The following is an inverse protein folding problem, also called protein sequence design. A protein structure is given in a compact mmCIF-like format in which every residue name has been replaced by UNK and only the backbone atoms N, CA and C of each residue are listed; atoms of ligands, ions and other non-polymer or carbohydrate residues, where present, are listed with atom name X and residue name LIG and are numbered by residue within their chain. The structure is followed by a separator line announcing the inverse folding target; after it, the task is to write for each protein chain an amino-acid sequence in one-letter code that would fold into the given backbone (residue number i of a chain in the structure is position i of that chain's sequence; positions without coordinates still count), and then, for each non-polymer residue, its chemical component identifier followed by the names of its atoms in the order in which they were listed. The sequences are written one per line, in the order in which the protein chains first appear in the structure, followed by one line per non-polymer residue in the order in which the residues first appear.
data_IF_768002740789
#
_entry.id   IF_768002740789
#
_cell.length_a   1.000
_cell.length_b   1.000
_cell.length_c   1.000
_cell.angle_alpha   90.00
_cell.angle_beta   90.00
_cell.angle_gamma   90.00
#
_symmetry.space_group_name_H-M   'P 1'
#
loop_
_entity.id
_entity.type
_entity.pdbx_description
1 polymer ?
#
# COMPACT_ATOMS: atom_id res chain seq x y z
N UNK A 1 -15.75 -14.16 -73.20
CA UNK A 1 -15.69 -12.98 -72.62
C UNK A 1 -16.86 -12.52 -72.17
N UNK A 2 -16.64 -12.36 -70.53
CA UNK A 2 -17.42 -11.88 -69.53
C UNK A 2 -17.54 -11.34 -68.55
N UNK A 3 -18.01 -10.10 -67.96
CA UNK A 3 -17.36 -9.15 -67.33
C UNK A 3 -17.04 -9.57 -65.60
N UNK A 4 -16.07 -8.81 -64.86
CA UNK A 4 -15.52 -8.18 -64.04
C UNK A 4 -16.55 -8.00 -63.02
N UNK A 5 -17.33 -8.29 -61.91
CA UNK A 5 -17.61 -7.52 -60.41
C UNK A 5 -16.83 -7.76 -59.13
N UNK A 6 -15.43 -6.80 -58.79
CA UNK A 6 -15.10 -7.10 -57.39
C UNK A 6 -16.03 -5.95 -56.28
N UNK A 7 -16.59 -6.89 -55.66
CA UNK A 7 -17.17 -5.83 -54.40
C UNK A 7 -16.54 -5.35 -53.52
N UNK A 8 -15.42 -4.03 -53.16
CA UNK A 8 -15.07 -3.26 -52.04
C UNK A 8 -16.29 -2.74 -50.83
N UNK A 9 -15.62 -2.78 -49.75
CA UNK A 9 -16.27 -1.77 -48.19
C UNK A 9 -17.58 -2.03 -48.59
N UNK A 10 -18.10 -2.01 -46.47
CA UNK A 10 -17.06 -1.36 -45.27
C UNK A 10 -17.90 -2.18 -44.38
N UNK A 11 -16.48 -2.17 -43.63
CA UNK A 11 -16.74 -2.40 -42.16
C UNK A 11 -17.12 -1.09 -41.32
N UNK A 12 -18.36 -0.82 -41.15
CA UNK A 12 -18.00 0.27 -40.16
C UNK A 12 -17.94 -0.41 -38.58
N UNK A 13 -16.91 0.28 -37.85
CA UNK A 13 -16.35 -0.06 -36.09
C UNK A 13 -17.22 0.62 -35.80
N UNK A 14 -18.36 -0.03 -35.08
CA UNK A 14 -18.84 1.18 -34.21
C UNK A 14 -18.48 0.78 -32.78
N UNK A 15 -17.60 2.31 -32.30
CA UNK A 15 -16.91 2.28 -31.22
C UNK A 15 -17.57 2.50 -30.19
N UNK A 16 -17.54 0.85 -29.24
CA UNK A 16 -18.22 0.72 -27.70
C UNK A 16 -17.22 2.05 -26.95
N UNK A 17 -18.00 3.07 -26.51
CA UNK A 17 -17.39 3.63 -25.92
C UNK A 17 -17.49 2.92 -24.10
N UNK A 18 -17.00 2.14 -23.97
CA UNK A 18 -17.14 1.07 -22.92
C UNK A 18 -17.08 2.55 -21.25
N UNK A 19 -18.02 2.81 -20.81
CA UNK A 19 -17.50 3.30 -19.63
C UNK A 19 -17.43 2.27 -18.97
N UNK A 20 -16.05 2.15 -18.24
CA UNK A 20 -15.27 1.60 -17.17
C UNK A 20 -16.11 2.02 -16.18
N UNK A 21 -16.95 1.92 -15.32
CA UNK A 21 -17.03 2.35 -14.01
C UNK A 21 -16.33 1.56 -13.21
N UNK A 22 -15.18 2.83 -13.05
CA UNK A 22 -14.44 2.85 -11.97
C UNK A 22 -15.23 2.53 -10.90
N UNK A 23 -15.24 0.98 -10.35
CA UNK A 23 -15.23 1.03 -9.01
C UNK A 23 -14.50 1.55 -8.17
N UNK A 24 -14.08 2.03 -7.10
CA UNK A 24 -13.84 3.17 -5.99
C UNK A 24 -12.50 1.83 -5.74
N UNK A 25 -10.97 2.00 -6.22
CA UNK A 25 -10.28 0.92 -5.84
C UNK A 25 -10.73 1.03 -4.31
N UNK A 26 -11.10 -0.39 -3.46
CA UNK A 26 -11.11 -0.05 -2.30
C UNK A 26 -9.39 -0.47 -1.94
N UNK A 27 -9.56 0.55 -0.98
CA UNK A 27 -8.06 0.89 -0.41
C UNK A 27 -7.56 -0.60 0.50
N UNK A 28 -6.48 -1.37 0.10
CA UNK A 28 -6.56 -2.41 0.11
C UNK A 28 -5.80 -2.13 1.90
N UNK A 29 -6.00 -3.15 2.88
CA UNK A 29 -5.85 -3.44 4.34
C UNK A 29 -5.30 -4.68 4.47
N UNK A 30 -3.92 -4.06 5.55
CA UNK A 30 -3.23 -5.35 6.20
C UNK A 30 -3.01 -5.12 7.23
N UNK A 31 -2.82 -6.23 8.55
CA UNK A 31 -3.06 -5.41 9.85
C UNK A 31 -1.57 -6.91 10.45
N UNK A 32 -1.44 -6.54 11.37
CA UNK A 32 -0.34 -7.79 12.10
C UNK A 32 0.20 -7.02 13.31
N UNK A 33 0.36 -7.99 14.68
CA UNK A 33 0.92 -7.71 15.15
C UNK A 33 2.63 -7.96 15.07
N UNK A 34 3.05 -6.68 15.38
CA UNK A 34 4.85 -6.62 15.64
C UNK A 34 5.42 -6.89 16.80
N UNK A 35 5.88 -7.97 16.52
CA UNK A 35 6.46 -8.38 18.04
C UNK A 35 7.72 -7.12 18.42
N UNK A 36 8.00 -6.63 19.51
CA UNK A 36 9.05 -6.04 20.31
C UNK A 36 10.08 -6.56 20.35
N UNK A 37 11.22 -6.23 20.04
CA UNK A 37 12.35 -6.65 20.14
C UNK A 37 12.86 -6.92 21.80
N UNK A 38 12.14 -6.37 22.61
CA UNK A 38 12.60 -6.20 24.09
C UNK A 38 11.56 -6.92 24.79
N UNK A 39 10.48 -7.29 24.11
CA UNK A 39 9.48 -8.07 23.90
C UNK A 39 7.99 -7.17 24.11
N UNK A 40 7.02 -7.35 24.51
CA UNK A 40 5.59 -6.79 24.26
C UNK A 40 5.17 -6.96 22.77
N UNK A 41 3.93 -6.22 22.29
CA UNK A 41 3.41 -6.34 20.77
C UNK A 41 2.37 -5.04 20.66
N UNK A 42 3.04 -4.52 19.27
CA UNK A 42 2.03 -3.62 18.76
C UNK A 42 1.31 -4.29 17.29
N UNK A 43 -0.27 -4.76 17.67
CA UNK A 43 -0.92 -4.38 17.01
C UNK A 43 -0.94 -3.29 15.86
N UNK A 44 -0.90 -3.68 14.73
CA UNK A 44 -1.02 -2.51 13.52
C UNK A 44 -1.31 -2.51 12.39
N UNK A 45 -2.20 -1.99 11.80
CA UNK A 45 -2.91 -2.28 10.28
C UNK A 45 -2.20 -1.05 9.63
N UNK A 46 -1.92 -1.51 8.20
CA UNK A 46 -1.80 -0.40 6.82
C UNK A 46 -3.02 -0.28 5.77
N UNK A 47 -3.09 0.79 5.57
CA UNK A 47 -3.78 0.69 4.43
C UNK A 47 -2.78 0.93 2.96
N UNK A 48 -2.97 0.66 1.65
CA UNK A 48 -2.83 1.39 0.52
C UNK A 48 -3.73 1.35 -0.45
N UNK A 49 -3.74 2.50 -1.47
CA UNK A 49 -4.62 2.63 -2.73
C UNK A 49 -3.93 3.51 -3.70
N UNK A 50 -3.97 2.90 -5.28
CA UNK A 50 -3.41 2.99 -6.06
C UNK A 50 -3.87 4.19 -6.55
N UNK A 51 -3.57 5.21 -6.77
CA UNK A 51 -3.52 6.66 -7.41
C UNK A 51 -3.99 6.89 -8.92
N UNK A 52 -2.68 6.42 -9.44
CA UNK A 52 -2.43 6.16 -10.89
C UNK A 52 -1.27 6.30 -11.16
N UNK A 53 -0.24 6.27 -9.94
CA UNK A 53 1.15 6.38 -10.37
C UNK A 53 2.27 5.43 -8.46
N UNK A 54 1.34 5.93 -7.68
CA UNK A 54 1.80 5.67 -6.69
C UNK A 54 0.93 5.24 -5.86
N UNK A 55 1.52 4.85 -4.45
CA UNK A 55 0.06 4.55 -3.21
C UNK A 55 0.12 5.50 -2.24
N UNK A 56 -1.26 5.82 -2.16
CA UNK A 56 -1.65 6.65 -1.10
C UNK A 56 -2.19 5.52 0.07
N UNK A 57 -2.09 6.22 1.21
CA UNK A 57 -2.45 5.27 2.80
C UNK A 57 -2.06 5.99 4.20
N UNK A 58 -2.93 5.12 5.46
CA UNK A 58 -2.19 5.23 5.94
C UNK A 58 -1.88 4.10 7.39
N UNK A 59 -1.77 4.33 8.28
CA UNK A 59 -1.41 3.00 9.37
C UNK A 59 -1.82 3.98 10.81
N UNK A 60 -2.25 2.70 11.48
CA UNK A 60 -2.61 3.47 12.61
C UNK A 60 -2.56 1.62 13.84
N UNK A 61 -2.48 1.82 15.22
CA UNK A 61 -2.55 0.90 16.30
C UNK A 61 -4.20 -0.03 16.24
N UNK A 62 -4.23 -0.87 16.06
CA UNK A 62 -5.17 -1.74 16.12
C UNK A 62 -5.74 -2.19 17.23
N UNK A 63 -5.32 -1.71 18.19
CA UNK A 63 -5.62 -2.67 19.89
C UNK A 63 -4.86 -1.72 20.85
N UNK A 64 -4.71 -1.91 22.08
CA UNK A 64 -3.88 -1.50 22.88
C UNK A 64 -2.14 -2.41 22.63
N UNK A 65 -1.33 -1.33 22.76
CA UNK A 65 0.11 -1.88 22.95
C UNK A 65 0.70 -2.61 24.51
N UNK A 66 1.33 -3.43 24.08
CA UNK A 66 2.29 -3.64 25.24
C UNK A 66 3.70 -3.67 25.72
N UNK A 67 4.32 -2.38 24.12
CA UNK A 67 5.42 -3.00 24.23
C UNK A 67 6.00 -1.91 25.34
N UNK A 68 7.26 -1.76 25.68
CA UNK A 68 8.11 -1.27 26.90
C UNK A 68 8.49 0.25 26.13
N UNK A 69 8.13 1.33 27.04
CA UNK A 69 8.29 2.56 26.72
C UNK A 69 9.37 3.31 26.06
N UNK A 70 10.49 2.18 26.14
CA UNK A 70 11.81 2.75 25.33
C UNK A 70 12.05 1.92 23.70
N UNK A 71 10.29 1.45 23.49
CA UNK A 71 10.65 0.54 21.73
C UNK A 71 9.44 1.99 21.12
N UNK A 72 10.54 1.85 19.94
CA UNK A 72 9.29 2.93 19.24
C UNK A 72 9.94 2.61 17.74
N UNK A 73 8.49 3.23 16.95
CA UNK A 73 8.02 2.57 15.58
C UNK A 73 9.10 3.09 14.19
N UNK A 74 9.76 2.48 13.84
CA UNK A 74 10.45 2.83 12.36
C UNK A 74 9.16 2.77 10.98
N UNK A 75 9.27 3.45 10.20
CA UNK A 75 8.73 3.53 8.94
C UNK A 75 10.11 3.99 8.00
N UNK A 76 9.98 2.76 6.82
CA UNK A 76 10.75 2.84 5.47
C UNK A 76 9.82 3.02 4.56
N UNK A 77 9.87 4.10 3.97
CA UNK A 77 9.17 4.97 2.74
C UNK A 77 10.42 4.93 1.76
N UNK A 78 10.00 3.99 0.37
CA UNK A 78 10.89 4.31 -0.71
C UNK A 78 12.46 3.74 -1.03
N UNK A 79 13.04 3.57 0.27
CA UNK A 79 14.15 3.17 0.92
C UNK A 79 14.71 3.97 2.27
N UNK A 80 14.53 5.56 2.28
CA UNK A 80 14.61 6.14 3.49
C UNK A 80 13.68 5.88 4.63
N UNK A 81 14.12 5.87 5.43
CA UNK A 81 13.87 5.46 7.45
C UNK A 81 13.84 6.47 8.41
N UNK A 82 12.36 6.42 8.69
CA UNK A 82 12.07 7.44 9.65
C UNK A 82 11.45 6.84 11.22
N UNK A 83 11.75 7.66 12.08
CA UNK A 83 11.08 7.66 14.09
C UNK A 83 9.67 7.72 12.91
N UNK A 84 8.99 6.91 13.52
CA UNK A 84 7.04 7.12 12.59
C UNK A 84 6.54 7.26 14.01
N UNK A 85 5.56 7.87 13.96
CA UNK A 85 4.33 7.99 15.18
C UNK A 85 3.89 6.42 15.19
N UNK A 86 2.92 6.26 15.63
CA UNK A 86 2.06 4.89 15.73
C UNK A 86 0.50 5.05 15.36
N UNK A 87 0.23 6.37 14.77
CA UNK A 87 -0.54 6.46 13.59
C UNK A 87 -0.07 7.23 12.38
N UNK A 88 -0.88 7.39 11.30
CA UNK A 88 -0.67 8.49 10.27
C UNK A 88 -0.83 8.11 9.10
N UNK A 89 -0.66 9.12 7.91
CA UNK A 89 -0.68 8.52 6.26
C UNK A 89 0.57 9.06 5.69
N UNK A 90 0.85 8.27 4.57
CA UNK A 90 1.40 8.40 3.94
C UNK A 90 1.00 8.99 2.41
N UNK A 91 1.46 9.41 1.25
CA UNK A 91 1.37 9.86 0.01
C UNK A 91 2.25 9.45 -0.66
N UNK A 92 2.12 9.15 -1.90
CA UNK A 92 2.92 9.77 -3.15
C UNK A 92 4.12 8.77 -2.80
N UNK A 93 3.83 7.39 -2.17
CA UNK A 93 5.07 5.97 -1.86
C UNK A 93 4.65 4.45 -2.86
N UNK A 94 5.91 4.30 -3.39
CA UNK A 94 6.05 3.18 -4.18
C UNK A 94 5.79 1.48 -2.95
N UNK A 95 6.31 1.68 -1.73
CA UNK A 95 6.77 0.90 -0.35
C UNK A 95 6.68 1.49 0.79
N UNK A 96 6.08 0.75 1.80
CA UNK A 96 5.99 1.40 3.28
C UNK A 96 5.50 -0.05 3.56
N UNK A 97 7.15 -0.01 4.74
CA UNK A 97 7.45 -0.95 5.62
C UNK A 97 7.25 -0.35 6.97
N UNK A 98 7.23 -1.26 8.04
CA UNK A 98 6.95 -0.76 9.14
C UNK A 98 7.85 -1.46 10.36
N UNK A 99 8.91 -1.33 11.24
CA UNK A 99 9.46 -2.32 12.12
C UNK A 99 9.28 -1.81 13.80
N UNK A 100 9.93 -2.25 14.56
CA UNK A 100 10.04 -1.86 15.61
C UNK A 100 11.55 -2.09 16.23
N UNK A 101 11.72 -1.27 16.93
CA UNK A 101 13.44 -0.61 17.60
C UNK A 101 12.76 -0.42 18.85
N UNK A 102 13.95 -0.76 19.65
CA UNK A 102 14.04 -1.10 21.41
C UNK A 102 15.67 0.02 21.57
N UNK A 103 15.22 1.02 22.15
CA UNK A 103 16.73 1.97 22.52
C UNK A 103 17.57 1.32 24.12
N UNK A 104 17.13 0.83 24.42
CA UNK A 104 17.99 0.25 25.52
C UNK A 104 18.22 -1.17 25.16
N UNK A 105 17.93 -1.88 23.98
CA UNK A 105 17.99 -3.08 23.73
C UNK A 105 18.83 -3.11 22.67
N UNK A 106 19.28 -1.90 21.86
CA UNK A 106 19.75 -1.61 20.91
C UNK A 106 20.34 -2.07 19.64
N UNK A 107 18.54 -2.29 18.98
CA UNK A 107 18.28 -3.29 18.42
C UNK A 107 17.10 -3.12 17.34
N UNK A 108 17.15 -3.82 16.18
CA UNK A 108 15.12 -3.66 15.99
C UNK A 108 14.98 -4.90 15.23
N UNK A 109 13.72 -5.07 14.76
CA UNK A 109 12.92 -6.78 14.24
C UNK A 109 13.04 -5.88 12.99
N UNK A 110 12.83 -7.29 12.31
CA UNK A 110 12.14 -7.55 10.68
C UNK A 110 11.42 -6.33 10.20
N UNK A 111 11.35 -5.82 8.68
CA UNK A 111 10.31 -5.27 8.36
C UNK A 111 9.39 -5.80 7.66
N UNK A 112 7.91 -5.13 7.77
CA UNK A 112 6.74 -6.08 7.48
C UNK A 112 6.32 -4.22 6.80
#
# INVERSE_FOLDING_TARGET
MSKILAAFAVSVSIGVSALVSASPAHAAQACTSLAGPAGGSLPLCKTWNWDGNDYDGRWWTNGPSSLPSHTYLQRREDGAVHNSAYSGTYNDKSKVHFRLCDSLAGRCNGWW
#
